data_IF_040769011394
#
_entry.id   IF_040769011394
#
_cell.length_a   1.000
_cell.length_b   1.000
_cell.length_c   1.000
_cell.angle_alpha   90.00
_cell.angle_beta   90.00
_cell.angle_gamma   90.00
#
_symmetry.space_group_name_H-M   'P 1'
#
loop_
_entity.id
_entity.type
_entity.pdbx_description
1 polymer ?
#
# COMPACT_ATOMS: atom_id res chain seq x y z
N UNK A 1 -47.60 18.48 -10.10
CA UNK A 1 -46.00 18.27 -8.88
C UNK A 1 -46.06 19.34 -7.26
N UNK A 2 -46.36 18.23 -6.25
CA UNK A 2 -46.52 18.42 -5.05
C UNK A 2 -46.25 17.31 -3.92
N UNK A 3 -44.84 16.67 -3.91
CA UNK A 3 -44.31 17.04 -2.74
C UNK A 3 -44.72 16.25 -1.88
N UNK A 4 -44.01 14.59 -1.57
CA UNK A 4 -43.73 14.14 0.17
C UNK A 4 -44.12 15.17 1.16
N UNK A 5 -44.92 14.73 2.15
CA UNK A 5 -43.71 14.82 3.70
C UNK A 5 -44.81 13.21 4.45
N UNK A 6 -43.68 13.32 5.11
CA UNK A 6 -44.22 12.13 6.60
C UNK A 6 -45.46 12.94 7.42
N UNK A 7 -46.22 11.85 8.36
CA UNK A 7 -46.78 11.97 9.35
C UNK A 7 -47.26 10.63 10.15
N UNK A 8 -46.67 10.07 10.93
CA UNK A 8 -47.50 9.05 12.35
C UNK A 8 -47.22 10.01 12.94
N UNK A 9 -48.46 9.96 14.15
CA UNK A 9 -48.59 10.47 15.21
C UNK A 9 -48.56 9.40 16.17
N UNK A 10 -48.27 9.70 17.54
CA UNK A 10 -49.29 9.57 19.13
C UNK A 10 -49.11 8.09 19.42
N UNK A 11 -49.16 7.72 20.71
CA UNK A 11 -49.57 8.23 22.18
C UNK A 11 -49.37 7.38 22.94
N UNK A 12 -48.28 7.53 24.11
CA UNK A 12 -49.14 6.76 25.43
C UNK A 12 -48.22 6.53 26.56
N UNK A 13 -48.30 7.15 27.84
CA UNK A 13 -47.16 7.35 28.58
C UNK A 13 -47.97 6.25 29.74
N UNK A 14 -47.20 5.60 30.40
CA UNK A 14 -47.95 4.68 31.97
C UNK A 14 -46.42 4.84 32.56
N UNK A 15 -46.38 5.38 33.58
CA UNK A 15 -45.95 6.11 35.07
C UNK A 15 -45.91 4.70 35.87
N UNK A 16 -44.58 4.56 36.51
CA UNK A 16 -44.26 3.77 37.58
C UNK A 16 -43.18 4.86 38.86
N UNK A 17 -43.91 4.76 39.43
CA UNK A 17 -43.33 5.48 41.10
C UNK A 17 -42.34 4.64 41.10
N UNK A 18 -41.31 5.21 41.89
CA UNK A 18 -40.29 4.55 42.95
C UNK A 18 -39.28 5.67 43.86
N UNK A 19 -39.91 6.16 44.56
CA UNK A 19 -39.12 6.43 45.50
C UNK A 19 -37.56 6.69 45.95
N UNK A 20 -37.30 8.29 46.13
CA UNK A 20 -35.80 8.98 45.90
C UNK A 20 -35.67 8.54 47.70
N UNK A 21 -34.67 7.93 47.93
CA UNK A 21 -33.87 7.98 49.02
C UNK A 21 -33.17 9.61 49.32
N UNK A 22 -33.45 10.09 50.08
CA UNK A 22 -32.61 10.87 50.61
C UNK A 22 -31.54 11.24 51.56
N UNK A 23 -30.26 10.84 50.83
CA UNK A 23 -29.27 11.01 51.71
C UNK A 23 -28.53 12.42 51.64
N UNK A 24 -27.97 12.84 52.79
CA UNK A 24 -27.73 14.04 53.21
C UNK A 24 -26.33 13.84 52.53
N UNK A 25 -25.93 14.95 51.92
CA UNK A 25 -24.99 14.98 51.56
C UNK A 25 -23.49 15.39 52.79
N UNK A 26 -22.69 14.26 53.19
CA UNK A 26 -21.70 14.35 53.98
C UNK A 26 -20.91 15.91 53.11
N UNK A 27 -20.45 16.96 53.63
CA UNK A 27 -19.85 17.66 53.54
C UNK A 27 -18.13 17.64 53.18
N UNK A 28 -17.19 16.75 52.61
CA UNK A 28 -15.91 16.28 52.59
C UNK A 28 -15.29 17.64 53.11
N UNK A 29 -14.68 17.91 54.23
CA UNK A 29 -13.87 18.43 54.39
C UNK A 29 -12.51 18.01 53.85
N UNK A 30 -12.66 18.92 52.99
CA UNK A 30 -11.09 19.34 52.06
C UNK A 30 -10.18 19.25 53.00
N UNK A 31 -9.68 18.44 53.67
CA UNK A 31 -7.61 17.85 53.59
C UNK A 31 -7.22 17.74 52.64
N UNK A 32 -6.42 18.50 52.07
CA UNK A 32 -5.47 18.34 51.04
C UNK A 32 -4.00 17.56 51.93
N UNK A 33 -4.15 16.54 52.20
CA UNK A 33 -3.43 15.30 52.46
C UNK A 33 -2.00 15.93 51.40
N UNK A 34 -1.65 16.67 51.61
CA UNK A 34 -0.09 16.60 50.84
C UNK A 34 0.46 16.03 51.52
N UNK A 35 0.72 14.98 50.91
CA UNK A 35 1.98 13.80 50.89
C UNK A 35 3.42 14.45 50.85
N UNK A 36 4.04 15.02 52.15
CA UNK A 36 4.78 15.11 52.95
C UNK A 36 5.53 13.97 52.32
N UNK A 37 6.91 13.87 51.27
CA UNK A 37 7.89 13.13 51.24
C UNK A 37 8.80 12.98 52.66
N UNK A 38 8.44 12.43 53.84
CA UNK A 38 9.18 11.65 54.91
C UNK A 38 10.43 11.03 53.85
N UNK A 39 11.53 11.69 54.15
CA UNK A 39 12.84 11.26 53.57
C UNK A 39 13.38 10.03 54.40
N UNK A 40 12.92 8.73 53.72
CA UNK A 40 13.11 7.50 54.72
C UNK A 40 14.28 7.08 53.86
N UNK A 41 15.24 7.84 53.79
CA UNK A 41 16.47 7.37 53.17
C UNK A 41 18.01 7.54 54.36
N UNK A 42 17.95 6.76 55.14
CA UNK A 42 18.78 7.51 56.61
C UNK A 42 20.31 7.40 55.54
N UNK A 43 20.61 6.53 54.89
CA UNK A 43 21.46 6.30 54.45
C UNK A 43 22.10 6.83 53.13
N UNK A 44 21.39 7.70 52.90
CA UNK A 44 21.44 8.20 51.22
C UNK A 44 21.37 7.00 50.10
N UNK A 45 21.29 5.98 50.36
CA UNK A 45 21.19 4.74 48.71
C UNK A 45 20.60 5.15 48.32
N UNK A 46 19.73 5.75 48.15
CA UNK A 46 18.36 6.27 47.01
C UNK A 46 18.43 7.30 46.64
N UNK A 47 19.11 8.03 45.53
CA UNK A 47 19.14 9.27 44.67
C UNK A 47 17.74 9.84 44.66
N UNK A 48 17.76 11.20 44.58
CA UNK A 48 16.85 12.08 44.41
C UNK A 48 15.67 11.16 43.65
N UNK A 49 14.46 11.39 44.45
CA UNK A 49 12.84 10.51 43.67
C UNK A 49 13.12 11.22 41.92
N UNK A 50 13.16 10.72 41.20
CA UNK A 50 13.10 10.92 39.24
C UNK A 50 11.44 11.15 39.59
N UNK A 51 11.31 12.56 38.76
CA UNK A 51 9.83 12.77 38.37
C UNK A 51 10.19 12.43 37.16
N UNK A 52 8.43 12.47 36.72
CA UNK A 52 8.20 12.05 35.42
C UNK A 52 8.26 10.21 35.18
N UNK A 53 7.91 9.28 35.94
CA UNK A 53 7.48 8.03 35.59
C UNK A 53 6.30 7.55 34.96
N UNK A 54 5.47 8.23 35.57
CA UNK A 54 3.82 8.31 34.77
C UNK A 54 4.14 9.01 33.14
N UNK A 55 4.61 10.24 32.98
CA UNK A 55 4.95 10.41 31.64
C UNK A 55 5.64 9.51 30.63
N UNK A 56 7.21 8.98 31.43
CA UNK A 56 8.24 7.72 30.31
C UNK A 56 7.00 7.03 30.10
N UNK A 57 5.66 5.76 31.31
CA UNK A 57 5.45 4.96 30.95
C UNK A 57 4.22 5.30 29.98
N UNK A 58 3.96 6.48 30.05
CA UNK A 58 2.74 6.78 28.49
C UNK A 58 3.25 7.12 27.65
N UNK A 59 4.30 7.99 27.49
CA UNK A 59 4.78 7.66 25.88
C UNK A 59 5.69 6.08 25.61
N UNK A 60 5.53 5.52 26.19
CA UNK A 60 6.32 4.14 26.38
C UNK A 60 4.95 2.85 25.62
N UNK A 61 4.25 3.31 26.34
CA UNK A 61 2.73 2.59 25.87
C UNK A 61 2.15 3.21 24.21
N UNK A 62 2.71 4.50 24.08
CA UNK A 62 2.13 4.96 23.14
C UNK A 62 2.86 4.93 21.68
N UNK A 63 3.98 4.43 22.24
CA UNK A 63 4.81 3.91 21.11
C UNK A 63 4.71 2.24 21.20
N UNK A 64 4.27 1.94 22.00
CA UNK A 64 3.94 0.10 21.68
C UNK A 64 2.79 0.20 21.09
N UNK A 65 1.48 0.86 21.00
CA UNK A 65 0.14 0.97 20.77
C UNK A 65 0.55 1.40 18.98
N UNK A 66 1.37 2.21 18.89
CA UNK A 66 1.98 2.91 17.36
C UNK A 66 2.62 1.45 16.50
N UNK A 67 3.44 1.02 17.42
CA UNK A 67 4.53 0.05 16.92
C UNK A 67 3.38 -0.97 16.63
N UNK A 68 2.46 -1.80 17.28
CA UNK A 68 0.81 -2.21 17.31
C UNK A 68 0.06 -2.30 16.20
N UNK A 69 -0.13 -0.98 15.84
CA UNK A 69 -0.76 -0.65 14.78
C UNK A 69 0.11 -0.44 13.58
N UNK A 70 1.06 -0.45 12.99
CA UNK A 70 2.13 -0.56 12.51
C UNK A 70 2.36 -2.02 12.16
N UNK A 71 2.47 -2.57 12.64
CA UNK A 71 2.46 -4.25 12.56
C UNK A 71 0.83 -4.77 12.01
N UNK A 72 0.09 -4.42 12.31
CA UNK A 72 -1.38 -4.60 12.02
C UNK A 72 -1.52 -4.19 10.62
N UNK A 73 -1.48 -2.87 10.35
CA UNK A 73 -1.42 -2.73 9.08
C UNK A 73 -0.61 -3.14 8.06
N UNK A 74 0.49 -3.56 8.53
CA UNK A 74 1.70 -4.55 7.39
C UNK A 74 0.99 -5.41 7.60
N UNK A 75 0.35 -6.46 8.58
CA UNK A 75 0.02 -8.12 8.12
C UNK A 75 -1.35 -7.93 7.52
N UNK A 76 -1.79 -6.76 7.37
CA UNK A 76 -3.04 -6.54 6.34
C UNK A 76 -2.35 -6.49 4.63
N UNK A 77 -1.28 -5.46 4.81
CA UNK A 77 -0.55 -5.15 3.44
C UNK A 77 -0.01 -6.49 3.12
N UNK A 78 0.40 -7.50 3.98
CA UNK A 78 0.87 -8.96 3.67
C UNK A 78 -0.32 -9.60 2.73
N UNK A 79 -1.28 -9.67 3.79
CA UNK A 79 -2.18 -10.15 3.48
C UNK A 79 -3.16 -10.21 1.72
N UNK A 80 -3.13 -8.68 1.84
CA UNK A 80 -3.70 -8.28 0.64
C UNK A 80 -3.05 -9.18 -0.85
N UNK A 81 -1.47 -8.99 -0.14
CA UNK A 81 -0.28 -9.48 -1.44
C UNK A 81 -0.52 -10.41 -1.63
N UNK A 82 -0.47 -11.53 -0.61
CA UNK A 82 -0.57 -12.90 -0.88
C UNK A 82 -1.38 -13.21 -1.47
N UNK A 83 -3.23 -12.36 -1.11
CA UNK A 83 -4.49 -12.99 -2.08
C UNK A 83 -4.13 -12.37 -3.43
N UNK A 84 -3.66 -11.52 -3.59
CA UNK A 84 -3.46 -11.01 -4.98
C UNK A 84 -2.38 -11.77 -5.52
N UNK A 85 -1.49 -12.74 -5.27
CA UNK A 85 -0.67 -13.39 -6.07
C UNK A 85 -1.19 -14.52 -6.05
N UNK A 86 -2.25 -15.22 -5.02
CA UNK A 86 -2.86 -16.20 -5.36
C UNK A 86 -3.75 -16.09 -6.61
N UNK A 87 -4.63 -15.19 -6.89
CA UNK A 87 -5.54 -15.15 -7.85
C UNK A 87 -4.61 -14.48 -9.17
N UNK A 88 -3.18 -14.18 -9.19
CA UNK A 88 -2.27 -14.37 -10.72
C UNK A 88 -2.04 -15.97 -11.18
N UNK A 89 -1.61 -17.03 -9.91
CA UNK A 89 -1.55 -17.92 -9.43
C UNK A 89 -2.74 -19.04 -10.50
N UNK A 90 -4.01 -18.88 -9.76
CA UNK A 90 -5.31 -19.13 -10.25
C UNK A 90 -5.75 -18.86 -11.49
N UNK A 91 -5.70 -17.67 -12.27
CA UNK A 91 -6.24 -17.14 -13.73
C UNK A 91 -5.43 -18.41 -14.66
N UNK A 92 -5.60 -18.60 -15.88
CA UNK A 92 -5.41 -19.56 -17.18
C UNK A 92 -5.60 -17.81 -18.05
N UNK A 93 -3.84 -18.46 -18.45
CA UNK A 93 -3.93 -17.33 -19.75
C UNK A 93 -4.87 -17.60 -20.82
N UNK A 94 -5.65 -17.28 -22.09
CA UNK A 94 -6.42 -17.19 -22.70
C UNK A 94 -5.19 -17.10 -23.99
N UNK A 95 -5.73 -18.21 -24.87
CA UNK A 95 -4.69 -17.76 -26.40
C UNK A 95 -5.24 -17.07 -27.71
N UNK A 96 -6.70 -16.60 -27.81
CA UNK A 96 -7.03 -16.37 -28.77
C UNK A 96 -6.95 -14.41 -28.33
N UNK A 97 -7.03 -13.78 -29.90
CA UNK A 97 -7.03 -12.41 -29.03
C UNK A 97 -8.43 -11.83 -28.65
N UNK A 98 -9.46 -12.01 -28.94
CA UNK A 98 -10.53 -12.26 -28.53
C UNK A 98 -10.74 -12.27 -27.32
N UNK A 99 -10.78 -13.69 -26.85
CA UNK A 99 -10.25 -14.07 -24.67
C UNK A 99 -9.54 -13.06 -24.34
N UNK A 100 -8.47 -12.78 -25.21
CA UNK A 100 -7.59 -11.76 -24.18
C UNK A 100 -7.79 -10.33 -23.85
N UNK A 101 -8.88 -9.99 -24.80
CA UNK A 101 -9.75 -8.36 -24.05
C UNK A 101 -10.63 -8.93 -23.08
N UNK A 102 -11.31 -9.69 -23.40
CA UNK A 102 -12.58 -10.20 -21.85
C UNK A 102 -11.31 -10.49 -20.57
N UNK A 103 -10.26 -10.98 -20.79
CA UNK A 103 -9.47 -11.66 -19.77
C UNK A 103 -9.00 -10.34 -18.89
N UNK A 104 -8.66 -8.83 -19.93
CA UNK A 104 -8.30 -7.83 -19.36
C UNK A 104 -9.47 -6.68 -19.04
N UNK A 105 -10.31 -6.90 -19.08
CA UNK A 105 -11.79 -6.24 -19.22
C UNK A 105 -12.03 -6.89 -17.68
N UNK A 106 -11.92 -8.01 -17.75
CA UNK A 106 -12.14 -9.09 -15.71
C UNK A 106 -11.22 -8.87 -14.68
N UNK A 107 -9.85 -8.27 -15.79
CA UNK A 107 -8.14 -8.01 -14.37
C UNK A 107 -8.70 -6.44 -13.46
N UNK A 108 -8.59 -7.28 -12.52
CA UNK A 108 -8.38 -5.38 -11.45
C UNK A 108 -7.38 -4.59 -12.17
N UNK A 109 -7.72 -3.06 -11.57
CA UNK A 109 -7.06 -2.21 -12.13
C UNK A 109 -5.42 -2.23 -11.51
N UNK A 110 -5.49 -2.33 -10.54
CA UNK A 110 -4.25 -2.83 -9.96
C UNK A 110 -3.30 -4.00 -10.02
N UNK A 111 -4.25 -4.70 -11.05
CA UNK A 111 -3.54 -5.94 -11.69
C UNK A 111 -2.85 -5.84 -13.10
N UNK A 112 -3.77 -4.98 -13.45
CA UNK A 112 -3.40 -4.81 -15.16
C UNK A 112 -1.75 -4.28 -15.86
N UNK A 113 -1.27 -3.72 -15.00
CA UNK A 113 -0.14 -3.45 -15.10
C UNK A 113 1.03 -4.79 -15.03
N UNK A 114 0.93 -5.33 -14.21
CA UNK A 114 1.35 -6.66 -14.36
C UNK A 114 1.06 -7.93 -15.42
N UNK A 115 -0.15 -7.92 -15.27
CA UNK A 115 -0.67 -8.64 -16.65
C UNK A 115 -0.30 -8.18 -17.79
N UNK A 116 0.06 -6.98 -17.84
CA UNK A 116 0.68 -6.23 -19.26
C UNK A 116 1.80 -6.25 -19.12
N UNK A 117 2.48 -6.55 -18.45
CA UNK A 117 4.23 -6.84 -18.41
C UNK A 117 4.45 -8.36 -18.12
N UNK A 118 3.71 -9.06 -18.04
CA UNK A 118 3.75 -10.61 -17.70
C UNK A 118 3.19 -10.75 -19.51
N UNK A 119 2.35 -10.36 -20.15
CA UNK A 119 1.72 -10.28 -21.23
C UNK A 119 2.66 -9.87 -22.67
N UNK A 120 3.44 -9.03 -22.12
CA UNK A 120 4.19 -8.32 -23.31
C UNK A 120 4.19 -9.02 -24.50
N UNK A 121 4.90 -9.79 -24.85
CA UNK A 121 5.29 -10.50 -25.94
C UNK A 121 3.61 -10.79 -26.72
N UNK A 122 3.03 -11.03 -26.20
CA UNK A 122 1.08 -11.33 -27.10
C UNK A 122 0.66 -9.65 -27.08
N UNK A 123 1.03 -8.47 -26.28
CA UNK A 123 0.64 -7.52 -26.87
C UNK A 123 0.93 -6.71 -27.85
N UNK A 124 0.76 -7.73 -29.27
CA UNK A 124 1.01 -7.15 -30.23
C UNK A 124 0.31 -6.18 -31.12
N UNK A 125 0.61 -5.22 -32.38
CA UNK A 125 -0.36 -4.92 -32.67
C UNK A 125 -1.16 -5.80 -33.68
N UNK A 126 -1.28 -6.87 -33.65
CA UNK A 126 -2.47 -7.92 -34.04
C UNK A 126 -3.76 -7.96 -32.87
N UNK A 127 -3.22 -7.70 -31.92
CA UNK A 127 -4.44 -7.38 -30.74
C UNK A 127 -4.52 -5.74 -31.05
N UNK A 128 -4.26 -5.05 -30.86
CA UNK A 128 -4.69 -3.97 -30.93
C UNK A 128 -5.76 -3.33 -32.47
N UNK A 129 -5.08 -3.89 -33.78
CA UNK A 129 -5.94 -4.07 -34.45
C UNK A 129 -7.50 -4.90 -33.99
N UNK A 130 -7.55 -5.90 -33.68
CA UNK A 130 -8.57 -6.34 -32.75
C UNK A 130 -9.71 -5.55 -32.53
N UNK A 131 -8.59 -4.82 -31.18
CA UNK A 131 -9.68 -3.73 -30.44
C UNK A 131 -9.77 -2.76 -30.93
N UNK A 132 -9.49 -2.24 -32.21
CA UNK A 132 -10.12 -1.40 -32.92
C UNK A 132 -11.10 -2.16 -33.90
N UNK A 133 -10.93 -3.05 -34.00
CA UNK A 133 -12.12 -3.46 -35.16
C UNK A 133 -13.46 -3.89 -34.19
N UNK A 134 -13.63 -4.43 -32.90
CA UNK A 134 -14.51 -4.16 -32.18
C UNK A 134 -14.85 -3.20 -31.89
N UNK A 135 -14.12 -1.75 -31.70
CA UNK A 135 -14.48 -0.86 -31.06
C UNK A 135 -15.28 0.27 -32.37
N UNK A 136 -14.58 -0.07 -33.53
CA UNK A 136 -15.55 0.00 -35.01
C UNK A 136 -16.95 -0.33 -34.88
N UNK A 137 -16.52 -1.99 -35.03
CA UNK A 137 -18.16 -2.02 -34.94
C UNK A 137 -19.10 -1.58 -34.06
N UNK A 138 -18.76 -1.31 -32.68
CA UNK A 138 -19.67 -1.05 -31.74
C UNK A 138 -20.02 0.39 -32.11
N UNK A 139 -19.41 1.69 -32.34
CA UNK A 139 -19.22 2.80 -33.36
C UNK A 139 -19.83 3.12 -34.04
N UNK A 140 -20.01 2.41 -35.14
CA UNK A 140 -20.78 2.28 -36.33
C UNK A 140 -22.24 0.92 -36.10
N UNK A 141 -22.03 0.81 -35.23
CA UNK A 141 -23.81 0.11 -34.87
C UNK A 141 -24.98 0.94 -35.24
N UNK A 142 -25.98 0.52 -36.17
CA UNK A 142 -27.05 1.28 -36.07
C UNK A 142 -27.86 1.35 -34.90
N UNK A 143 -27.84 0.44 -33.72
CA UNK A 143 -28.63 1.12 -32.60
C UNK A 143 -27.84 0.62 -31.89
N UNK A 144 -28.12 2.03 -30.87
CA UNK A 144 -27.26 2.22 -30.10
C UNK A 144 -28.03 2.29 -28.51
N UNK A 145 -28.07 0.73 -27.86
CA UNK A 145 -28.38 0.40 -26.60
C UNK A 145 -27.56 0.89 -25.68
N UNK A 146 -28.29 1.43 -24.29
CA UNK A 146 -26.90 1.95 -23.08
C UNK A 146 -26.18 0.68 -22.96
N UNK A 147 -26.84 -0.20 -22.74
CA UNK A 147 -25.41 -1.43 -22.40
C UNK A 147 -23.98 -1.43 -23.74
N UNK A 148 -24.76 -0.85 -24.83
CA UNK A 148 -23.82 -0.61 -26.27
C UNK A 148 -22.86 0.23 -25.87
N UNK A 149 -23.38 1.45 -25.50
CA UNK A 149 -22.28 2.43 -24.83
C UNK A 149 -21.62 2.28 -23.87
N UNK A 150 -22.14 1.47 -23.16
CA UNK A 150 -21.21 1.27 -21.87
C UNK A 150 -19.63 0.19 -22.12
N UNK A 151 -20.31 -0.94 -23.03
CA UNK A 151 -19.33 -1.46 -23.31
C UNK A 151 -17.45 -1.02 -24.29
N UNK A 152 -18.95 0.27 -25.27
CA UNK A 152 -17.57 1.14 -25.76
C UNK A 152 -16.65 2.19 -24.80
N UNK A 153 -17.62 2.02 -23.49
CA UNK A 153 -16.41 3.01 -22.60
C UNK A 153 -16.03 2.53 -22.16
N UNK A 154 -15.76 0.79 -21.69
CA UNK A 154 -15.43 -0.16 -21.45
C UNK A 154 -13.66 -0.83 -21.95
N UNK A 155 -14.24 -0.48 -23.35
CA UNK A 155 -13.49 -1.10 -23.79
C UNK A 155 -12.07 0.20 -24.86
N UNK A 156 -12.90 1.53 -24.73
CA UNK A 156 -11.88 2.42 -25.17
C UNK A 156 -11.20 2.51 -23.38
N UNK A 157 -10.89 2.65 -22.41
CA UNK A 157 -10.57 2.36 -21.18
C UNK A 157 -9.78 2.02 -21.48
N UNK A 158 -10.10 0.43 -21.97
CA UNK A 158 -8.86 -0.44 -21.96
C UNK A 158 -8.11 -0.32 -22.93
N UNK A 159 -8.07 0.06 -23.77
CA UNK A 159 -7.17 0.41 -25.26
C UNK A 159 -6.18 1.77 -24.93
N UNK A 160 -6.48 2.52 -23.95
CA UNK A 160 -5.36 3.62 -23.57
C UNK A 160 -5.25 3.02 -22.42
N UNK A 161 -5.36 2.23 -21.51
CA UNK A 161 -4.59 1.59 -20.19
C UNK A 161 -3.32 0.45 -20.95
N UNK A 162 -3.90 -0.21 -22.36
CA UNK A 162 -2.90 -1.34 -22.28
C UNK A 162 -1.73 -0.24 -23.36
N UNK A 163 -2.11 1.03 -24.13
CA UNK A 163 -1.55 1.40 -24.80
C UNK A 163 -0.03 2.13 -23.55
N UNK A 164 -0.56 3.13 -22.78
CA UNK A 164 0.24 3.39 -21.80
C UNK A 164 0.76 2.49 -20.77
N UNK A 165 0.72 1.34 -20.57
CA UNK A 165 1.00 0.54 -19.70
C UNK A 165 2.42 -0.19 -20.82
N UNK A 166 2.22 -0.30 -21.80
CA UNK A 166 2.95 -0.91 -22.90
C UNK A 166 3.77 0.05 -23.18
N UNK A 167 4.15 1.12 -23.44
CA UNK A 167 4.73 2.29 -23.76
C UNK A 167 5.66 2.49 -22.14
N UNK A 168 5.20 2.57 -21.44
CA UNK A 168 5.77 2.63 -19.59
C UNK A 168 6.71 1.45 -19.44
N UNK A 169 6.22 0.17 -19.89
CA UNK A 169 7.23 -0.75 -20.05
C UNK A 169 8.22 -1.08 -20.62
N UNK A 170 7.94 -0.93 -22.10
CA UNK A 170 9.06 -0.48 -22.80
C UNK A 170 9.96 0.47 -22.68
N UNK A 171 9.58 1.46 -21.76
CA UNK A 171 11.30 2.60 -21.37
C UNK A 171 11.45 2.07 -20.08
N UNK A 172 10.59 1.60 -19.03
CA UNK A 172 11.43 0.60 -17.91
C UNK A 172 12.28 0.03 -18.21
N UNK A 173 12.04 -1.25 -19.66
CA UNK A 173 13.09 -1.80 -20.20
C UNK A 173 14.13 -1.55 -20.54
N UNK A 174 13.87 -0.07 -21.39
CA UNK A 174 15.03 0.26 -21.90
C UNK A 174 16.38 1.64 -21.01
N UNK A 175 15.76 2.08 -19.71
CA UNK A 175 16.11 1.85 -18.06
C UNK A 175 16.86 0.93 -17.48
N UNK A 176 16.38 -0.48 -17.69
CA UNK A 176 16.94 -1.40 -17.18
C UNK A 176 18.24 -2.09 -17.60
N UNK A 177 18.04 -1.99 -19.07
CA UNK A 177 19.03 -2.59 -19.93
C UNK A 177 20.14 -1.50 -19.98
N UNK A 178 20.50 0.14 -19.89
CA UNK A 178 20.96 1.09 -19.82
C UNK A 178 22.13 1.09 -18.40
N UNK A 179 21.34 0.26 -17.52
CA UNK A 179 21.60 1.04 -16.13
C UNK A 179 22.94 -0.32 -15.67
N UNK A 180 21.93 -1.52 -16.28
CA UNK A 180 22.82 -2.82 -16.51
C UNK A 180 24.37 -2.18 -17.67
N UNK A 181 24.18 -2.00 -18.46
CA UNK A 181 25.39 -1.66 -19.37
C UNK A 181 26.27 -0.29 -18.01
N UNK A 182 25.79 0.34 -17.53
CA UNK A 182 26.27 1.59 -16.69
C UNK A 182 27.30 0.34 -15.20
N UNK A 183 26.33 -0.45 -14.75
CA UNK A 183 27.14 -1.31 -13.51
C UNK A 183 27.96 -1.97 -14.12
N UNK A 184 28.05 -2.56 -15.78
CA UNK A 184 29.27 -3.64 -15.74
C UNK A 184 30.07 -2.45 -16.10
N UNK A 185 30.23 -1.33 -16.75
CA UNK A 185 31.32 -0.40 -17.11
C UNK A 185 31.96 0.34 -15.67
N UNK A 186 31.16 0.18 -14.58
CA UNK A 186 31.59 0.31 -13.07
C UNK A 186 32.42 -0.79 -12.56
N UNK A 187 31.77 -1.74 -12.68
CA UNK A 187 32.33 -2.94 -12.04
C UNK A 187 33.63 -4.03 -12.64
N UNK A 188 33.90 -3.32 -14.11
CA UNK A 188 34.46 -3.81 -15.16
C UNK A 188 35.65 -2.36 -14.98
N UNK A 189 35.68 -1.76 -14.86
CA UNK A 189 36.58 -0.52 -14.78
C UNK A 189 37.85 -0.91 -13.36
N UNK A 190 39.05 0.01 -13.93
CA UNK A 190 40.30 0.34 -13.28
C UNK A 190 40.12 0.78 -12.43
N UNK A 191 39.68 2.29 -12.38
CA UNK A 191 39.22 3.27 -11.71
C UNK A 191 38.13 3.54 -11.46
N UNK A 192 37.31 2.87 -10.29
CA UNK A 192 35.73 3.62 -10.29
C UNK A 192 35.71 4.84 -9.80
N UNK A 193 35.80 5.46 -9.37
CA UNK A 193 35.95 7.17 -9.04
C UNK A 193 36.05 7.86 -10.11
N UNK A 194 37.26 7.64 -11.07
CA UNK A 194 37.17 8.06 -12.29
C UNK A 194 35.97 7.66 -13.56
N UNK A 195 36.16 6.79 -13.52
CA UNK A 195 34.14 6.34 -14.07
C UNK A 195 32.99 6.85 -13.79
N UNK A 196 33.24 6.73 -12.52
CA UNK A 196 31.38 7.26 -11.64
C UNK A 196 31.90 9.12 -12.61
N UNK A 197 32.92 9.43 -12.23
CA UNK A 197 32.70 11.11 -13.03
C UNK A 197 32.42 11.37 -13.79
N UNK A 198 33.06 10.42 -14.88
CA UNK A 198 32.52 10.50 -16.41
C UNK A 198 31.37 10.07 -16.53
N UNK A 199 30.27 8.72 -16.06
CA UNK A 199 29.61 8.64 -16.12
C UNK A 199 28.43 9.29 -15.24
N UNK A 200 28.55 10.41 -14.47
CA UNK A 200 27.92 11.97 -14.27
C UNK A 200 27.92 12.74 -15.38
N UNK A 201 29.42 13.24 -15.69
CA UNK A 201 29.24 13.88 -16.61
C UNK A 201 28.40 13.36 -17.79
N UNK A 202 27.86 12.33 -17.88
CA UNK A 202 27.25 11.45 -19.18
C UNK A 202 25.64 11.46 -18.80
N UNK A 203 25.17 11.81 -17.42
CA UNK A 203 24.12 11.60 -16.65
C UNK A 203 23.64 10.27 -17.65
N UNK A 204 24.36 9.61 -16.62
CA UNK A 204 24.45 7.76 -17.11
C UNK A 204 23.93 7.57 -15.12
N UNK A 205 24.14 7.91 -14.72
CA UNK A 205 23.70 7.89 -13.10
C UNK A 205 22.36 7.88 -13.08
N UNK A 206 21.44 6.85 -13.52
CA UNK A 206 19.97 6.78 -13.33
C UNK A 206 18.64 6.47 -12.15
N UNK A 207 18.29 6.68 -11.41
CA UNK A 207 17.11 6.00 -10.72
C UNK A 207 17.18 4.31 -10.37
N UNK A 208 17.07 3.73 -11.99
CA UNK A 208 17.16 2.17 -12.35
C UNK A 208 19.05 1.92 -11.92
N UNK A 209 19.53 2.72 -11.52
CA UNK A 209 20.72 1.96 -11.37
C UNK A 209 21.28 1.91 -9.72
N UNK A 210 20.59 2.98 -9.20
CA UNK A 210 20.78 2.93 -7.90
C UNK A 210 19.74 1.61 -7.06
N UNK A 211 18.68 1.61 -7.56
CA UNK A 211 17.44 0.49 -7.20
C UNK A 211 18.14 -0.74 -7.22
N UNK A 212 19.29 -0.68 -8.47
CA UNK A 212 19.43 -1.84 -8.39
C UNK A 212 20.92 -2.25 -7.01
N UNK A 213 21.32 -1.13 -6.69
CA UNK A 213 22.54 -1.29 -5.76
C UNK A 213 21.59 -1.50 -4.52
N UNK A 214 20.94 -0.41 -4.03
CA UNK A 214 20.27 -0.52 -3.27
C UNK A 214 19.49 -2.40 -2.80
N UNK A 215 19.25 -2.57 -4.21
CA UNK A 215 18.55 -4.20 -4.06
C UNK A 215 19.80 -5.28 -3.45
N UNK A 216 21.03 -5.25 -4.37
CA UNK A 216 21.86 -5.55 -3.90
C UNK A 216 22.34 -5.61 -2.51
N UNK A 217 22.49 -4.41 -1.95
CA UNK A 217 22.90 -4.23 -0.93
C UNK A 217 21.72 -4.76 0.05
N UNK A 218 20.47 -4.98 0.20
CA UNK A 218 19.09 -5.22 1.13
C UNK A 218 19.87 -7.24 0.88
N UNK A 219 19.67 -7.45 -0.38
CA UNK A 219 19.89 -8.86 -0.39
C UNK A 219 21.27 -9.78 -0.09
N UNK A 220 22.65 -8.63 0.65
CA UNK A 220 23.57 -9.36 1.12
C UNK A 220 23.52 -9.02 2.44
N UNK A 221 22.40 -7.83 3.34
CA UNK A 221 22.36 -7.74 4.82
C UNK A 221 21.78 -8.47 5.03
N UNK A 222 20.43 -9.24 4.56
CA UNK A 222 19.57 -10.75 4.54
C UNK A 222 20.30 -12.01 4.73
N UNK A 223 21.04 -11.79 3.50
CA UNK A 223 22.06 -13.01 3.81
C UNK A 223 23.84 -13.08 4.91
N UNK A 224 23.42 -12.07 5.32
CA UNK A 224 24.34 -11.76 6.45
C UNK A 224 24.17 -12.26 8.04
N UNK A 225 22.45 -11.58 7.81
CA UNK A 225 21.52 -12.39 8.65
C UNK A 225 21.26 -14.11 9.21
N UNK A 226 21.44 -14.25 7.72
CA UNK A 226 21.34 -15.42 8.04
C UNK A 226 22.66 -16.38 8.08
N UNK A 227 23.04 -16.28 8.22
CA UNK A 227 24.81 -16.79 8.39
C UNK A 227 25.36 -16.36 9.75
N UNK A 228 24.56 -15.34 10.43
CA UNK A 228 24.64 -14.90 11.85
C UNK A 228 23.58 -15.71 12.79
N UNK A 229 22.69 -15.90 12.45
CA UNK A 229 21.89 -16.42 12.98
C UNK A 229 22.05 -18.28 12.93
N UNK A 230 22.71 -18.66 11.77
CA UNK A 230 23.11 -20.06 11.99
C UNK A 230 24.47 -20.68 12.43
N UNK A 231 25.41 -19.42 12.68
CA UNK A 231 26.74 -19.53 13.87
C UNK A 231 26.27 -19.46 15.01
N UNK A 232 25.29 -19.39 15.68
CA UNK A 232 24.89 -18.50 16.71
C UNK A 232 23.70 -20.12 17.62
N UNK A 233 23.92 -21.17 16.15
CA UNK A 233 23.26 -22.46 17.06
C UNK A 233 24.68 -23.71 17.04
#
# INVERSE_FOLDING_TARGET
>A
MVALALGIPASAATTTTSTALRTSPISPTNHRLRISCVGWDPEGMFGPPQTGHIARLEFRRRLERDAEAREAFEQKVREEKERCRALRQSRIIPDTPAELIEYFLDTEAQEIEFEISRLRPRLNDELFAQLRFELGQLRFSVSKTEDMEDRLIELEALQKALQEGTEAYDKMQMELVAAKKSLTKILTSKDVKATLLEMVELNQLNRSLLTLLDENIASANLNDQVITVRNCR
#
